data_IF_004163989440
#
_entry.id   IF_004163989440
#
_cell.length_a   1.000
_cell.length_b   1.000
_cell.length_c   1.000
_cell.angle_alpha   90.00
_cell.angle_beta   90.00
_cell.angle_gamma   90.00
#
_symmetry.space_group_name_H-M   'P 1'
#
loop_
_entity.id
_entity.type
_entity.pdbx_description
1 polymer ?
#
# COMPACT_ATOMS: atom_id res chain seq x y z
N UNK A 1 36.67 -45.89 -43.86
CA UNK A 1 35.83 -45.42 -45.18
C UNK A 1 34.89 -44.88 -43.99
N UNK A 2 34.55 -43.70 -43.95
CA UNK A 2 33.88 -42.45 -44.87
C UNK A 2 32.83 -42.74 -44.07
N UNK A 3 32.13 -41.94 -43.31
CA UNK A 3 32.25 -40.31 -43.53
C UNK A 3 30.44 -40.21 -42.56
N UNK A 4 30.22 -39.25 -42.06
CA UNK A 4 30.20 -37.84 -42.30
C UNK A 4 30.23 -37.12 -40.91
N UNK A 5 30.30 -36.02 -40.46
CA UNK A 5 30.91 -35.16 -39.49
C UNK A 5 29.24 -34.16 -40.06
N UNK A 6 28.23 -33.79 -39.78
CA UNK A 6 27.59 -32.59 -39.93
C UNK A 6 26.27 -32.16 -39.20
N UNK A 7 26.14 -31.42 -38.16
CA UNK A 7 26.38 -30.34 -38.11
C UNK A 7 25.82 -29.60 -37.42
N UNK A 8 27.11 -29.50 -36.12
CA UNK A 8 25.83 -28.29 -34.91
C UNK A 8 25.79 -27.02 -35.69
N UNK A 9 24.66 -26.42 -36.10
CA UNK A 9 24.46 -25.14 -36.64
C UNK A 9 24.20 -24.43 -34.95
N UNK A 10 24.81 -23.73 -35.16
CA UNK A 10 24.87 -22.85 -33.57
C UNK A 10 24.14 -21.49 -34.06
N UNK A 11 23.40 -21.51 -33.73
CA UNK A 11 21.96 -20.04 -33.62
C UNK A 11 22.63 -19.35 -32.40
N UNK A 12 23.86 -18.54 -32.68
CA UNK A 12 23.60 -17.38 -32.02
C UNK A 12 22.53 -16.45 -32.20
N UNK A 13 21.42 -16.60 -31.11
CA UNK A 13 20.51 -15.55 -31.46
C UNK A 13 21.28 -14.27 -30.68
N UNK A 14 21.47 -13.24 -30.84
CA UNK A 14 22.25 -12.14 -30.72
C UNK A 14 20.80 -11.51 -30.19
N UNK A 15 20.44 -11.62 -28.48
CA UNK A 15 19.67 -10.55 -28.44
C UNK A 15 20.55 -9.34 -28.16
N UNK A 16 19.87 -8.74 -29.04
CA UNK A 16 20.21 -6.80 -29.16
C UNK A 16 19.33 -6.47 -27.84
N UNK A 17 20.04 -6.25 -26.62
CA UNK A 17 19.78 -5.27 -25.26
C UNK A 17 19.29 -3.75 -26.29
N UNK A 18 18.08 -3.62 -26.99
CA UNK A 18 18.08 -2.34 -26.83
C UNK A 18 17.72 -1.95 -25.55
N UNK A 19 18.59 -0.67 -25.10
CA UNK A 19 18.70 -0.08 -23.87
C UNK A 19 17.80 1.05 -24.06
N UNK A 20 16.53 0.42 -24.26
CA UNK A 20 15.19 1.65 -23.65
C UNK A 20 15.70 2.74 -22.85
N UNK A 21 16.63 3.80 -23.41
CA UNK A 21 16.89 5.05 -22.33
C UNK A 21 15.12 5.52 -22.03
N UNK A 22 14.78 5.21 -20.53
CA UNK A 22 13.63 5.40 -19.90
C UNK A 22 12.99 6.92 -20.08
N UNK A 23 12.29 7.22 -21.14
CA UNK A 23 12.50 8.70 -21.42
C UNK A 23 11.71 9.41 -19.55
N UNK A 24 11.98 10.64 -19.02
CA UNK A 24 11.21 10.81 -18.14
C UNK A 24 9.64 10.78 -18.31
N UNK A 25 8.70 10.46 -17.20
CA UNK A 25 7.40 10.68 -18.39
C UNK A 25 6.86 11.86 -18.48
N UNK A 26 6.25 11.41 -19.86
CA UNK A 26 5.40 12.37 -20.93
C UNK A 26 4.48 13.30 -19.80
N UNK A 27 5.26 14.77 -19.78
CA UNK A 27 3.55 15.43 -19.05
C UNK A 27 2.12 14.76 -20.04
N UNK A 28 1.18 14.83 -19.19
CA UNK A 28 -0.34 14.62 -19.35
C UNK A 28 0.07 14.92 -20.87
N UNK A 29 -0.25 14.37 -22.19
CA UNK A 29 -0.54 15.63 -23.28
C UNK A 29 -2.38 15.25 -23.14
N UNK A 30 -2.72 16.41 -23.33
CA UNK A 30 -4.07 17.41 -23.25
C UNK A 30 -5.14 15.90 -24.93
N UNK A 31 -5.61 15.54 -24.22
CA UNK A 31 -6.39 14.80 -25.08
C UNK A 31 -7.10 15.84 -26.36
N UNK A 32 -7.17 17.09 -25.87
CA UNK A 32 -7.75 18.22 -27.48
C UNK A 32 -6.91 18.30 -28.26
N UNK A 33 -5.66 18.71 -28.06
CA UNK A 33 -4.99 19.59 -28.77
C UNK A 33 -3.99 18.78 -29.30
N UNK A 34 -3.42 17.83 -28.80
CA UNK A 34 -1.84 16.90 -29.48
C UNK A 34 -0.59 17.59 -29.47
N UNK A 35 -0.12 18.41 -28.47
CA UNK A 35 0.73 19.47 -28.29
C UNK A 35 1.32 19.37 -27.20
N UNK A 36 2.72 19.18 -26.70
CA UNK A 36 3.14 19.09 -26.11
C UNK A 36 3.15 20.35 -24.78
N UNK A 37 2.76 20.49 -23.48
CA UNK A 37 2.33 21.88 -22.97
C UNK A 37 4.06 22.33 -23.04
N UNK A 38 4.69 23.39 -23.18
CA UNK A 38 5.41 24.06 -22.61
C UNK A 38 5.66 24.01 -20.94
N UNK A 39 6.12 23.66 -20.52
CA UNK A 39 6.84 24.07 -18.76
C UNK A 39 6.48 25.36 -18.77
N UNK A 40 5.45 25.86 -18.36
CA UNK A 40 5.66 27.43 -17.86
C UNK A 40 6.17 27.52 -16.28
N UNK A 41 7.27 28.58 -16.60
CA UNK A 41 8.43 28.49 -15.37
C UNK A 41 7.42 29.27 -14.51
N UNK A 42 6.70 28.19 -13.57
CA UNK A 42 5.35 29.03 -12.57
C UNK A 42 5.19 27.77 -11.56
N UNK A 43 5.38 26.67 -12.10
CA UNK A 43 5.57 25.34 -11.59
C UNK A 43 5.32 25.49 -9.88
N UNK A 44 3.90 24.97 -9.62
CA UNK A 44 3.68 24.38 -8.75
C UNK A 44 4.62 22.77 -8.71
N UNK A 45 5.04 22.39 -7.41
CA UNK A 45 5.91 20.84 -7.65
C UNK A 45 4.90 20.00 -7.23
N UNK A 46 4.83 19.54 -8.21
CA UNK A 46 4.45 18.19 -8.51
C UNK A 46 5.24 16.78 -7.96
N UNK A 47 4.39 17.40 -6.71
CA UNK A 47 5.24 15.47 -5.35
C UNK A 47 3.93 14.98 -4.61
N UNK A 48 4.47 13.59 -5.14
CA UNK A 48 3.27 12.59 -4.50
C UNK A 48 2.97 13.22 -3.18
N UNK A 49 1.73 13.33 -2.68
CA UNK A 49 1.38 13.17 -1.03
C UNK A 49 2.48 11.74 -0.37
N UNK A 50 2.75 11.86 0.73
CA UNK A 50 3.44 10.48 1.13
C UNK A 50 2.73 9.44 1.50
N UNK A 51 3.38 8.37 1.27
CA UNK A 51 2.89 7.09 1.55
C UNK A 51 1.54 7.26 3.13
N UNK A 52 1.96 7.92 3.96
CA UNK A 52 1.34 8.10 5.07
C UNK A 52 -0.18 8.76 5.11
N UNK A 53 -0.45 9.70 4.11
CA UNK A 53 -1.36 10.43 3.82
C UNK A 53 -1.90 9.52 2.06
N UNK A 54 -1.60 8.26 1.29
CA UNK A 54 -1.78 7.72 0.14
C UNK A 54 -3.28 7.83 0.53
N UNK A 55 -3.61 7.04 1.73
CA UNK A 55 -5.32 6.84 1.66
C UNK A 55 -5.99 8.05 1.77
N UNK A 56 -5.91 8.81 2.29
CA UNK A 56 -6.42 10.24 2.73
C UNK A 56 -7.38 10.56 1.80
N UNK A 57 -8.61 10.49 1.34
CA UNK A 57 -9.62 10.81 0.31
C UNK A 57 -10.68 12.04 1.13
N UNK A 58 -11.31 12.45 0.30
CA UNK A 58 -12.08 13.07 0.56
C UNK A 58 -13.71 12.51 0.70
N UNK A 59 -14.09 12.21 1.41
CA UNK A 59 -15.93 11.84 1.75
C UNK A 59 -16.38 12.26 0.23
N UNK A 60 -17.09 11.40 -0.45
CA UNK A 60 -17.29 11.96 -2.06
C UNK A 60 -18.86 13.21 -1.16
N UNK A 61 -19.50 13.02 -0.18
CA UNK A 61 -20.64 13.55 -0.36
C UNK A 61 -20.13 14.90 0.36
N UNK A 62 -19.00 15.68 0.69
CA UNK A 62 -18.16 16.92 1.59
C UNK A 62 -18.27 18.02 0.25
N UNK A 63 -17.80 17.18 -0.74
CA UNK A 63 -17.50 18.54 -2.07
C UNK A 63 -18.97 19.58 -2.38
N UNK A 64 -20.05 18.73 -2.34
CA UNK A 64 -21.35 19.70 -2.25
C UNK A 64 -22.01 19.90 -1.07
N UNK A 65 -21.51 19.17 0.25
CA UNK A 65 -21.89 19.89 1.34
C UNK A 65 -22.14 21.32 2.16
N UNK A 66 -22.96 21.79 1.73
CA UNK A 66 -22.86 23.73 2.11
C UNK A 66 -22.55 23.75 3.88
N UNK A 67 -22.71 22.57 4.58
CA UNK A 67 -22.66 23.12 6.00
C UNK A 67 -20.48 23.12 6.25
N UNK A 68 -20.34 21.74 5.12
CA UNK A 68 -18.85 21.55 5.58
C UNK A 68 -18.13 22.75 4.91
N UNK A 69 -18.69 22.93 3.71
CA UNK A 69 -17.92 24.10 3.01
C UNK A 69 -18.05 25.83 3.54
N UNK A 70 -19.16 25.76 4.22
CA UNK A 70 -19.58 27.32 5.03
C UNK A 70 -18.62 26.98 6.46
N UNK A 71 -18.19 25.95 6.67
CA UNK A 71 -17.17 25.52 8.06
C UNK A 71 -15.69 26.05 7.25
N UNK A 72 -15.76 25.21 6.61
CA UNK A 72 -14.03 25.91 5.54
C UNK A 72 -14.23 27.33 5.58
N UNK A 73 -15.41 28.05 5.02
CA UNK A 73 -15.06 29.57 4.69
C UNK A 73 -14.36 30.48 5.99
N UNK A 74 -15.41 29.54 7.58
CA UNK A 74 -14.21 30.53 8.67
C UNK A 74 -13.58 30.05 9.26
N UNK A 75 -13.04 28.73 8.93
CA UNK A 75 -11.83 28.57 8.70
C UNK A 75 -10.51 29.16 8.55
N UNK A 76 -11.07 29.35 7.05
CA UNK A 76 -10.11 29.88 5.95
C UNK A 76 -10.22 31.47 6.10
N UNK A 77 -10.96 32.18 6.56
CA UNK A 77 -10.83 33.50 7.23
C UNK A 77 -10.13 34.12 8.16
N UNK A 78 -10.21 32.74 9.21
CA UNK A 78 -9.44 33.22 10.35
C UNK A 78 -7.91 32.73 10.36
N UNK A 79 -7.50 31.58 9.39
CA UNK A 79 -6.53 31.47 9.45
C UNK A 79 -5.52 30.86 8.27
N UNK A 80 -5.94 30.88 7.23
CA UNK A 80 -5.58 31.37 5.94
C UNK A 80 -5.39 32.14 4.64
N UNK A 81 -6.44 33.04 4.84
CA UNK A 81 -6.73 34.11 4.18
C UNK A 81 -5.36 35.23 4.35
N UNK A 82 -4.87 34.99 5.54
CA UNK A 82 -3.89 36.09 6.00
C UNK A 82 -2.72 36.18 5.31
N UNK A 83 -2.23 34.74 4.78
CA UNK A 83 -1.14 34.42 3.68
C UNK A 83 -1.71 34.46 2.35
N UNK A 84 -2.79 33.71 2.07
CA UNK A 84 -3.77 33.39 1.05
C UNK A 84 -4.53 34.11 0.35
N UNK A 85 -5.10 34.91 0.55
CA UNK A 85 -5.55 36.43 0.26
C UNK A 85 -6.93 35.51 0.59
N UNK A 86 -8.27 36.64 1.01
CA UNK A 86 -9.65 36.53 0.98
C UNK A 86 -10.04 35.49 -0.37
N UNK A 87 -9.42 35.79 -1.60
CA UNK A 87 -9.53 35.29 -2.64
C UNK A 87 -8.95 33.74 -2.96
N UNK A 88 -8.00 33.67 -2.21
CA UNK A 88 -7.10 32.85 -3.01
C UNK A 88 -5.97 33.01 -3.83
N UNK A 89 -5.68 34.07 -3.99
CA UNK A 89 -5.29 34.71 -4.86
C UNK A 89 -3.33 34.37 -4.50
N UNK A 90 -3.32 34.35 -3.05
CA UNK A 90 -1.77 34.32 -2.72
C UNK A 90 -1.13 35.51 -2.11
N UNK A 91 -1.93 36.54 -1.99
CA UNK A 91 -1.73 37.87 -1.96
C UNK A 91 -2.24 38.77 -0.71
N UNK A 92 -2.38 37.20 0.40
CA UNK A 92 -2.64 37.68 1.73
C UNK A 92 -1.91 39.00 2.38
N UNK A 93 -1.67 39.61 3.32
CA UNK A 93 -0.88 40.86 3.95
C UNK A 93 0.39 40.28 4.45
N UNK A 94 0.21 38.77 4.91
CA UNK A 94 1.36 37.77 5.57
C UNK A 94 2.16 37.72 4.35
N UNK A 95 1.93 36.95 3.19
CA UNK A 95 2.03 36.42 2.39
C UNK A 95 2.71 37.10 1.43
N UNK A 96 2.56 38.64 1.31
CA UNK A 96 3.62 39.37 0.29
C UNK A 96 4.95 39.47 1.05
N UNK A 97 5.12 39.34 2.15
CA UNK A 97 6.63 39.29 2.96
C UNK A 97 7.34 37.82 2.70
N UNK A 98 6.49 37.43 2.47
CA UNK A 98 7.22 35.44 2.77
C UNK A 98 8.66 35.30 1.24
N UNK A 99 9.39 34.82 1.66
CA UNK A 99 10.68 34.23 0.41
C UNK A 99 9.85 33.15 -0.60
N UNK A 100 8.96 32.55 0.22
CA UNK A 100 8.49 31.62 -0.95
C UNK A 100 6.80 32.27 -0.83
N UNK A 101 6.73 32.52 -1.77
CA UNK A 101 4.97 33.07 -2.04
C UNK A 101 3.85 32.47 -2.03
N UNK A 102 2.79 32.36 -1.05
CA UNK A 102 1.99 31.48 -1.13
C UNK A 102 1.25 31.08 -2.74
N UNK A 103 0.43 29.77 -3.43
CA UNK A 103 0.46 29.59 -4.41
C UNK A 103 -1.50 30.16 -4.68
N UNK A 104 -1.48 30.53 -6.10
CA UNK A 104 -2.42 30.83 -6.15
C UNK A 104 -3.35 29.98 -6.10
N UNK A 105 -4.74 30.02 -5.19
CA UNK A 105 -5.44 28.25 -5.24
C UNK A 105 -6.81 28.37 -5.73
N UNK A 106 -6.77 29.30 -6.87
CA UNK A 106 -7.65 29.81 -8.38
C UNK A 106 -7.19 29.04 -9.34
N UNK A 107 -5.75 29.25 -9.11
CA UNK A 107 -5.50 28.01 -10.56
C UNK A 107 -6.40 26.20 -10.50
N UNK A 108 -6.83 26.77 -11.92
CA UNK A 108 -7.30 25.52 -12.25
C UNK A 108 -6.61 24.20 -12.49
N UNK A 109 -5.54 24.74 -13.30
CA UNK A 109 -4.07 23.95 -13.64
C UNK A 109 -3.96 22.92 -12.62
N UNK A 110 -3.54 23.76 -11.20
CA UNK A 110 -2.64 23.23 -9.96
C UNK A 110 -3.95 22.08 -9.29
N UNK A 111 -5.42 22.84 -9.62
CA UNK A 111 -6.15 22.04 -8.60
C UNK A 111 -6.35 20.49 -9.65
N UNK A 112 -6.56 21.00 -11.02
CA UNK A 112 -7.01 19.43 -12.22
C UNK A 112 -5.67 18.45 -11.68
N UNK A 113 -4.88 18.77 -11.79
CA UNK A 113 -3.58 18.08 -11.51
C UNK A 113 -3.53 16.94 -9.99
N UNK A 114 -3.58 18.01 -9.14
CA UNK A 114 -3.43 17.60 -7.69
C UNK A 114 -4.19 16.49 -7.00
N UNK A 115 -4.33 15.57 -6.44
CA UNK A 115 -5.41 14.65 -6.05
C UNK A 115 -5.67 15.22 -4.83
N UNK A 116 -6.58 15.22 -4.13
CA UNK A 116 -7.48 15.44 -2.92
C UNK A 116 -6.67 15.35 -1.66
N UNK A 117 -5.91 13.90 -1.56
CA UNK A 117 -4.61 13.40 -0.58
C UNK A 117 -3.49 14.51 -0.78
N UNK A 118 -2.91 15.02 -1.72
CA UNK A 118 -1.76 15.85 -1.42
C UNK A 118 -2.30 17.44 -1.02
N UNK A 119 -3.47 17.96 -1.01
CA UNK A 119 -4.20 19.07 -0.45
C UNK A 119 -4.06 18.52 1.28
N UNK A 120 -5.02 17.73 1.29
CA UNK A 120 -4.63 17.12 3.07
C UNK A 120 -3.10 16.97 3.78
N UNK A 121 -2.64 16.71 3.10
CA UNK A 121 -1.39 16.54 3.38
C UNK A 121 -0.64 17.62 3.77
N UNK A 122 -0.53 18.93 2.24
CA UNK A 122 -0.49 20.44 2.68
C UNK A 122 -0.83 20.68 3.67
N UNK A 123 -2.38 21.02 3.66
CA UNK A 123 -2.87 21.50 5.01
C UNK A 123 -2.73 21.22 6.30
N UNK A 124 -2.18 19.52 6.36
CA UNK A 124 -1.56 18.61 7.63
C UNK A 124 -0.60 19.30 8.13
N UNK A 125 0.31 19.12 7.61
CA UNK A 125 2.23 19.19 7.52
C UNK A 125 2.64 20.82 7.22
N UNK A 126 1.78 21.44 6.68
CA UNK A 126 2.08 22.95 6.20
C UNK A 126 3.94 22.08 5.51
N UNK A 127 4.99 23.57 5.61
CA UNK A 127 6.15 23.71 4.94
C UNK A 127 7.30 22.88 5.71
N UNK A 128 6.66 22.26 7.08
CA UNK A 128 7.45 21.47 7.45
C UNK A 128 8.51 20.31 6.92
N UNK A 129 7.51 19.36 5.95
CA UNK A 129 8.29 18.12 4.94
C UNK A 129 8.89 18.77 3.37
N UNK A 130 9.67 17.80 3.51
CA UNK A 130 10.29 17.75 1.68
C UNK A 130 9.22 17.80 1.01
N UNK A 131 9.32 18.11 0.09
CA UNK A 131 10.32 19.30 -0.63
C UNK A 131 9.80 20.69 -0.26
N UNK A 132 9.38 20.53 0.62
CA UNK A 132 8.72 22.66 1.01
C UNK A 132 9.82 23.33 2.02
N UNK A 133 10.58 22.04 3.19
CA UNK A 133 11.23 22.49 4.06
C UNK A 133 12.12 23.25 3.25
N UNK A 134 13.06 22.09 2.27
CA UNK A 134 14.08 23.35 1.98
C UNK A 134 14.15 24.09 1.09
N UNK A 135 12.80 24.31 0.50
CA UNK A 135 12.37 25.92 -0.57
C UNK A 135 11.87 26.82 0.74
N UNK A 136 12.14 26.45 2.20
CA UNK A 136 11.34 27.78 2.55
C UNK A 136 10.27 28.20 2.67
N UNK A 137 9.33 26.86 2.73
CA UNK A 137 7.57 27.52 3.15
C UNK A 137 7.40 27.52 4.72
N UNK A 138 6.56 29.00 4.79
CA UNK A 138 6.39 29.52 6.24
C UNK A 138 4.88 28.87 6.57
N UNK A 139 4.32 28.02 5.69
CA UNK A 139 3.28 27.27 5.76
C UNK A 139 3.26 26.71 7.15
N UNK A 140 2.07 27.08 8.13
CA UNK A 140 1.77 26.19 9.51
C UNK A 140 1.79 25.10 9.37
N UNK A 141 2.06 23.81 10.21
CA UNK A 141 0.92 22.75 10.26
C UNK A 141 0.20 22.85 10.83
N UNK A 142 -1.42 22.17 10.28
CA UNK A 142 -2.64 22.09 11.07
C UNK A 142 -3.06 21.24 11.81
N UNK A 143 -2.32 19.87 11.62
CA UNK A 143 -3.01 19.05 12.31
C UNK A 143 -3.63 18.89 13.32
N UNK A 144 -2.03 19.59 14.63
CA UNK A 144 -2.43 19.79 16.03
C UNK A 144 -3.42 20.45 16.02
N UNK A 145 -4.11 21.88 15.96
CA UNK A 145 -5.36 22.76 15.35
C UNK A 145 -6.30 22.39 14.78
N UNK A 146 -6.53 21.78 14.03
CA UNK A 146 -7.73 21.21 13.52
C UNK A 146 -7.74 19.87 13.30
N UNK A 147 -9.12 20.05 13.80
CA UNK A 147 -9.26 18.40 13.29
C UNK A 147 -9.11 17.42 11.74
N UNK A 148 -9.53 16.20 11.66
CA UNK A 148 -9.44 16.09 10.09
C UNK A 148 -11.00 16.47 9.17
N UNK A 149 -12.06 16.47 10.16
CA UNK A 149 -13.06 17.58 9.26
C UNK A 149 -12.54 18.67 8.97
N UNK A 150 -12.54 19.43 9.78
CA UNK A 150 -11.87 20.94 9.68
C UNK A 150 -11.22 20.99 8.60
N UNK A 151 -9.74 19.75 8.27
CA UNK A 151 -8.90 20.32 7.22
C UNK A 151 -9.81 19.99 6.20
N UNK A 152 -10.88 19.08 6.22
CA UNK A 152 -11.31 18.40 4.75
C UNK A 152 -12.43 19.72 4.28
N UNK A 153 -12.76 20.12 5.23
CA UNK A 153 -13.68 21.50 5.74
C UNK A 153 -12.81 22.99 4.46
N UNK A 154 -11.80 23.08 4.92
CA UNK A 154 -11.31 23.62 4.41
C UNK A 154 -10.85 23.71 3.14
N UNK A 155 -10.51 22.53 2.65
CA UNK A 155 -10.12 22.17 1.42
C UNK A 155 -11.29 22.04 0.30
N UNK A 156 -12.62 21.55 1.03
CA UNK A 156 -13.43 21.81 0.01
C UNK A 156 -14.02 23.02 0.03
N UNK A 157 -13.49 24.02 0.90
CA UNK A 157 -13.96 25.21 1.04
C UNK A 157 -13.08 26.11 -0.78
N UNK A 158 -11.86 25.67 -0.33
CA UNK A 158 -10.43 26.07 -1.23
C UNK A 158 -10.71 25.85 -2.93
N UNK A 159 -11.23 24.69 -2.52
CA UNK A 159 -11.88 24.59 -4.59
C UNK A 159 -13.24 25.14 -5.00
N UNK A 160 -14.10 26.01 -4.11
CA UNK A 160 -14.88 26.98 -4.62
C UNK A 160 -14.16 28.00 -5.33
N UNK A 161 -12.59 28.41 -5.16
CA UNK A 161 -12.54 29.39 -5.67
C UNK A 161 -11.72 28.63 -7.17
N UNK A 162 -11.57 28.31 -7.24
CA UNK A 162 -11.27 27.55 -9.18
C UNK A 162 -12.88 27.05 -9.59
N UNK A 163 -13.76 27.16 -9.14
CA UNK A 163 -15.16 26.74 -9.66
C UNK A 163 -15.29 25.30 -9.67
N UNK A 164 -14.39 24.58 -9.07
CA UNK A 164 -14.04 23.03 -8.58
C UNK A 164 -15.22 22.39 -8.32
N UNK A 165 -15.77 21.46 -8.62
CA UNK A 165 -17.36 20.78 -8.38
C UNK A 165 -17.27 19.54 -7.91
N UNK A 166 -16.13 18.69 -7.82
CA UNK A 166 -15.61 17.26 -7.51
C UNK A 166 -14.71 16.86 -7.14
N UNK A 167 -14.40 15.66 -7.18
CA UNK A 167 -13.19 15.07 -6.09
C UNK A 167 -12.15 14.72 -6.96
N UNK A 168 -10.92 14.81 -7.41
CA UNK A 168 -9.87 14.24 -7.71
C UNK A 168 -9.61 13.32 -7.59
N UNK A 169 -10.11 12.07 -7.39
CA UNK A 169 -10.15 10.72 -7.57
C UNK A 169 -10.04 9.55 -8.30
N UNK A 170 -9.01 8.80 -8.43
CA UNK A 170 -8.59 8.21 -9.31
C UNK A 170 -9.41 7.63 -10.22
N UNK A 171 -10.60 7.15 -9.77
CA UNK A 171 -11.72 6.25 -10.27
C UNK A 171 -12.48 7.03 -11.29
N UNK A 172 -12.34 8.20 -10.96
CA UNK A 172 -13.23 9.56 -11.91
C UNK A 172 -12.52 9.65 -13.03
N UNK A 173 -11.45 9.44 -12.56
CA UNK A 173 -10.21 10.11 -13.73
C UNK A 173 -9.57 8.69 -14.38
N UNK A 174 -9.84 8.59 -15.00
CA UNK A 174 -9.00 7.15 -15.80
C UNK A 174 -7.89 7.34 -16.61
N UNK A 175 -7.79 8.69 -16.08
CA UNK A 175 -6.43 8.90 -16.97
C UNK A 175 -5.27 8.89 -15.83
N UNK A 176 -5.41 9.32 -14.29
CA UNK A 176 -4.73 8.99 -13.07
C UNK A 176 -4.46 7.72 -12.79
N UNK A 177 -5.27 6.40 -13.59
CA UNK A 177 -4.97 5.08 -12.91
C UNK A 177 -4.34 4.47 -14.68
N UNK A 178 -4.20 4.80 -15.54
CA UNK A 178 -3.88 4.51 -16.73
C UNK A 178 -2.48 4.37 -16.79
N UNK A 179 -1.33 4.80 -15.85
CA UNK A 179 0.05 4.28 -16.24
C UNK A 179 0.08 2.93 -15.35
N UNK A 180 -0.43 2.80 -14.20
CA UNK A 180 -0.98 2.02 -13.36
C UNK A 180 -1.64 0.34 -14.27
N UNK A 181 -2.38 0.66 -15.00
CA UNK A 181 -3.09 -0.39 -15.64
C UNK A 181 -2.05 -0.79 -16.92
N UNK A 182 -1.35 0.05 -17.24
CA UNK A 182 -0.27 -0.38 -18.16
C UNK A 182 1.03 -1.46 -18.22
N UNK A 183 1.41 -0.97 -16.30
CA UNK A 183 2.22 -1.53 -15.59
C UNK A 183 1.42 -3.14 -15.47
N UNK A 184 0.39 -2.69 -15.11
CA UNK A 184 -0.35 -4.30 -15.13
C UNK A 184 -0.82 -5.16 -15.90
N UNK A 185 -1.19 -4.67 -16.81
CA UNK A 185 -1.03 -5.36 -18.50
C UNK A 185 0.29 -6.16 -18.43
N UNK A 186 1.82 -5.28 -18.35
CA UNK A 186 3.34 -5.88 -18.64
C UNK A 186 3.56 -7.24 -17.53
N UNK A 187 3.01 -6.80 -16.56
CA UNK A 187 3.74 -7.54 -15.12
C UNK A 187 2.76 -8.42 -14.42
N UNK A 188 1.58 -8.06 -14.29
CA UNK A 188 0.28 -8.70 -13.50
C UNK A 188 -0.44 -9.47 -14.16
N UNK A 189 -0.78 -9.22 -15.28
CA UNK A 189 -2.05 -9.83 -16.31
C UNK A 189 -1.83 -11.16 -16.01
N UNK A 190 -0.67 -12.15 -16.15
CA UNK A 190 -0.71 -13.30 -16.45
C UNK A 190 -0.85 -14.05 -14.84
N UNK A 191 -0.57 -13.69 -14.12
CA UNK A 191 -1.33 -14.08 -12.97
C UNK A 191 -2.79 -13.92 -12.58
N UNK A 192 -3.20 -12.41 -12.31
CA UNK A 192 -3.96 -12.06 -11.70
C UNK A 192 -5.17 -11.95 -13.40
N UNK A 193 -4.96 -11.77 -14.04
CA UNK A 193 -5.94 -11.87 -15.57
C UNK A 193 -5.84 -10.60 -15.15
N UNK A 194 -7.35 -10.34 -16.51
CA UNK A 194 -7.04 -8.91 -17.15
C UNK A 194 -8.11 -8.12 -16.64
N UNK A 195 -9.18 -8.95 -15.47
CA UNK A 195 -10.08 -8.47 -14.57
C UNK A 195 -9.51 -8.63 -13.60
N UNK A 196 -8.45 -8.64 -12.93
CA UNK A 196 -8.13 -8.64 -11.68
C UNK A 196 -8.34 -10.03 -10.85
N UNK A 197 -8.99 -10.62 -11.65
CA UNK A 197 -10.08 -11.61 -10.68
C UNK A 197 -9.17 -13.22 -9.93
N UNK A 198 -7.99 -12.68 -10.54
CA UNK A 198 -6.29 -14.27 -9.72
C UNK A 198 -7.13 -15.35 -11.42
N UNK A 199 -7.52 -15.39 -12.21
CA UNK A 199 -7.95 -16.49 -13.21
C UNK A 199 -6.84 -16.30 -14.29
N UNK A 200 -5.38 -15.60 -14.40
CA UNK A 200 -4.87 -15.15 -14.97
C UNK A 200 -4.15 -16.62 -15.99
N UNK A 201 -3.48 -17.17 -17.15
CA UNK A 201 -3.02 -17.79 -17.57
C UNK A 201 -2.32 -18.75 -16.91
N UNK A 202 -1.13 -17.86 -16.34
CA UNK A 202 -0.16 -18.60 -14.93
C UNK A 202 -0.42 -18.79 -14.04
N UNK A 203 -1.86 -18.05 -13.07
CA UNK A 203 -2.26 -18.36 -12.22
C UNK A 203 -3.11 -19.53 -11.83
N UNK A 204 -3.62 -19.90 -13.44
CA UNK A 204 -4.43 -21.40 -13.18
C UNK A 204 -3.71 -22.53 -13.42
N UNK A 205 -2.47 -22.48 -13.74
CA UNK A 205 -1.53 -23.59 -13.59
C UNK A 205 -0.69 -24.22 -11.96
N UNK A 206 -1.08 -23.05 -10.99
CA UNK A 206 -0.60 -23.07 -9.74
C UNK A 206 -1.22 -24.18 -9.48
N UNK A 207 -0.81 -24.95 -8.38
CA UNK A 207 -1.32 -25.85 -7.45
C UNK A 207 -1.78 -25.27 -6.49
N UNK A 208 -3.06 -25.00 -5.94
CA UNK A 208 -3.21 -24.58 -4.77
C UNK A 208 -2.73 -24.90 -3.16
N UNK A 209 -2.68 -26.19 -3.20
CA UNK A 209 -1.33 -26.60 -1.44
C UNK A 209 -0.25 -26.12 -1.99
N UNK A 210 0.08 -25.96 -3.09
CA UNK A 210 1.56 -25.24 -2.84
C UNK A 210 2.01 -24.31 -3.34
N UNK A 211 1.28 -23.24 -4.46
CA UNK A 211 0.98 -22.13 -5.03
C UNK A 211 -0.17 -21.65 -4.75
N UNK A 212 -0.74 -20.94 -3.80
CA UNK A 212 -1.92 -20.62 -3.76
C UNK A 212 -2.53 -19.89 -4.83
N UNK A 213 -3.30 -20.03 -4.96
CA UNK A 213 -4.20 -18.82 -6.48
C UNK A 213 -3.43 -17.77 -6.18
N UNK A 214 -3.47 -16.91 -7.48
CA UNK A 214 -3.10 -15.30 -7.51
C UNK A 214 -4.47 -14.64 -6.84
N UNK A 215 -4.17 -13.79 -5.82
CA UNK A 215 -5.62 -12.75 -4.97
C UNK A 215 -6.26 -12.11 -6.36
N UNK A 216 -7.93 -12.59 -6.46
CA UNK A 216 -9.08 -11.92 -6.28
C UNK A 216 -8.98 -10.49 -6.11
N UNK A 217 -8.51 -9.27 -7.05
CA UNK A 217 -8.20 -8.13 -6.71
C UNK A 217 -9.63 -7.41 -6.62
N UNK A 218 -10.58 -7.95 -6.88
CA UNK A 218 -12.09 -7.17 -7.26
C UNK A 218 -12.96 -7.52 -6.01
N UNK A 219 -12.45 -8.33 -4.90
CA UNK A 219 -13.49 -9.28 -3.45
C UNK A 219 -12.24 -7.90 -2.71
N UNK A 220 -12.90 -7.95 -1.70
CA UNK A 220 -12.68 -7.58 -0.31
C UNK A 220 -11.97 -8.08 0.54
N UNK A 221 -11.61 -9.42 0.26
CA UNK A 221 -10.37 -9.89 1.03
C UNK A 221 -9.22 -10.17 0.20
N UNK A 222 -8.29 -9.38 1.06
CA UNK A 222 -6.92 -9.05 1.79
C UNK A 222 -6.30 -9.46 2.35
N UNK A 223 -4.99 -10.75 2.05
CA UNK A 223 -4.71 -11.74 3.38
C UNK A 223 -3.57 -10.44 4.12
N UNK A 224 -2.78 -9.90 3.37
CA UNK A 224 -1.71 -9.06 4.32
C UNK A 224 -2.40 -7.56 4.24
N UNK A 225 -2.58 -7.19 5.21
CA UNK A 225 -3.30 -5.89 5.72
C UNK A 225 -2.37 -5.83 7.27
N UNK A 226 -3.04 -4.18 7.74
CA UNK A 226 -2.27 -3.63 9.08
C UNK A 226 -3.91 -2.85 9.43
N UNK A 227 -5.04 -3.58 8.74
CA UNK A 227 -6.30 -2.81 9.18
C UNK A 227 -6.73 -4.30 9.86
N UNK A 228 -7.93 -3.73 10.62
CA UNK A 228 -9.16 -5.16 11.39
C UNK A 228 -9.11 -5.69 10.38
N UNK A 229 -9.52 -7.00 11.34
CA UNK A 229 -10.06 -8.01 10.26
C UNK A 229 -11.58 -7.92 9.46
N UNK A 230 -11.56 -8.12 8.48
CA UNK A 230 -12.91 -7.74 7.66
C UNK A 230 -12.79 -6.35 6.51
N UNK A 231 -11.74 -5.57 7.39
CA UNK A 231 -11.40 -4.34 6.32
C UNK A 231 -10.42 -4.87 5.12
N UNK A 232 -10.17 -3.43 4.20
CA UNK A 232 -9.42 -3.89 3.34
C UNK A 232 -7.96 -3.27 3.77
N UNK A 233 -7.17 -3.45 3.16
CA UNK A 233 -6.08 -3.27 3.45
C UNK A 233 -5.54 -1.68 2.89
N UNK A 234 -4.60 -1.40 3.73
CA UNK A 234 -3.79 0.28 3.32
C UNK A 234 -2.67 0.08 2.08
N UNK A 235 -2.95 1.13 1.88
CA UNK A 235 -2.19 1.59 0.52
C UNK A 235 -0.67 1.44 0.82
N UNK A 236 -0.22 1.56 2.12
CA UNK A 236 1.03 0.87 2.41
C UNK A 236 1.06 -0.57 2.29
N UNK A 237 0.24 -1.02 2.95
CA UNK A 237 0.04 -2.87 3.16
C UNK A 237 0.28 -3.44 1.48
N UNK A 238 -0.42 -2.46 0.38
CA UNK A 238 -0.37 -3.09 -0.98
C UNK A 238 1.12 -2.45 -1.70
N UNK A 239 1.95 -1.74 -1.51
CA UNK A 239 2.84 -1.26 -2.06
C UNK A 239 3.65 -2.21 -1.38
N UNK A 240 3.64 -2.22 0.35
CA UNK A 240 4.86 -3.39 0.98
C UNK A 240 4.51 -5.19 0.18
N UNK A 241 3.52 -5.40 -0.33
CA UNK A 241 2.90 -6.39 -0.65
C UNK A 241 3.50 -7.04 -2.44
N UNK A 242 3.57 -5.70 -3.07
CA UNK A 242 4.26 -5.19 -4.27
C UNK A 242 5.65 -5.87 -4.25
N UNK A 243 6.08 -4.53 -3.50
CA UNK A 243 7.64 -4.37 -2.94
C UNK A 243 8.67 -5.98 -2.44
N UNK A 244 7.85 -6.57 -1.37
CA UNK A 244 8.44 -7.63 -0.90
C UNK A 244 8.19 -9.28 -1.73
N UNK A 245 6.79 -8.90 -2.61
CA UNK A 245 6.32 -10.26 -3.41
C UNK A 245 5.53 -10.77 -2.32
N UNK A 246 5.51 -12.14 -2.59
CA UNK A 246 4.78 -13.31 -1.48
C UNK A 246 5.39 -14.39 -1.81
N UNK A 247 5.62 -14.88 -0.76
CA UNK A 247 7.07 -16.33 -0.41
C UNK A 247 5.92 -17.26 -0.49
N UNK A 248 6.49 -18.34 -1.32
CA UNK A 248 5.82 -19.56 -1.50
C UNK A 248 6.03 -20.50 -0.30
N UNK A 249 5.25 -21.80 -0.04
CA UNK A 249 5.36 -22.85 1.08
C UNK A 249 6.57 -23.46 0.60
N UNK A 250 6.87 -23.64 -0.30
CA UNK A 250 8.14 -24.89 -0.98
C UNK A 250 7.50 -25.82 -0.94
N UNK A 251 8.25 -26.12 -1.88
CA UNK A 251 7.84 -27.80 -2.10
C UNK A 251 8.89 -28.51 -2.87
N UNK A 252 8.47 -29.88 -3.50
CA UNK A 252 9.49 -30.13 -4.31
C UNK A 252 9.99 -29.85 -6.25
N UNK A 253 9.26 -29.21 -6.31
CA UNK A 253 8.83 -28.44 -7.58
C UNK A 253 10.04 -27.13 -7.43
N UNK A 254 10.12 -26.67 -6.31
CA UNK A 254 10.49 -25.99 -6.24
C UNK A 254 12.26 -25.88 -6.55
N UNK A 255 12.63 -26.65 -7.18
CA UNK A 255 14.12 -27.54 -7.36
C UNK A 255 15.15 -26.83 -6.50
N UNK A 256 14.70 -27.01 -5.03
CA UNK A 256 15.29 -26.28 -3.83
C UNK A 256 15.95 -24.80 -3.85
N UNK A 257 15.52 -24.22 -4.58
CA UNK A 257 15.44 -22.70 -4.51
C UNK A 257 15.30 -22.11 -3.35
N UNK A 258 15.71 -21.88 -2.82
CA UNK A 258 15.89 -20.86 -1.13
C UNK A 258 15.21 -19.56 -1.95
N UNK A 259 13.83 -18.84 -0.83
CA UNK A 259 13.60 -17.98 -1.22
C UNK A 259 13.01 -17.82 -2.67
N UNK A 260 12.19 -19.29 -3.13
CA UNK A 260 11.07 -18.96 -4.43
C UNK A 260 10.11 -18.07 -3.76
N UNK A 261 9.57 -17.27 -4.67
CA UNK A 261 8.11 -15.93 -4.34
C UNK A 261 7.64 -16.69 -5.25
N UNK A 262 6.25 -16.86 -5.52
CA UNK A 262 4.76 -17.25 -5.65
C UNK A 262 4.51 -16.05 -6.54
N UNK A 263 4.41 -14.74 -5.99
CA UNK A 263 4.59 -13.74 -6.81
C UNK A 263 5.91 -12.59 -6.80
N UNK A 264 6.78 -12.84 -7.42
CA UNK A 264 7.73 -11.70 -7.54
C UNK A 264 7.76 -10.18 -6.60
N UNK A 265 8.81 -10.24 -6.63
CA UNK A 265 9.25 -8.86 -6.07
C UNK A 265 9.37 -7.58 -6.74
N UNK A 266 8.90 -6.34 -6.45
CA UNK A 266 8.74 -5.61 -7.53
C UNK A 266 9.77 -4.14 -7.15
N UNK A 267 10.31 -4.68 -6.25
CA UNK A 267 11.51 -3.80 -5.63
C UNK A 267 12.50 -2.85 -6.47
N UNK A 268 12.76 -3.54 -7.88
CA UNK A 268 13.32 -2.87 -8.04
C UNK A 268 12.83 -1.85 -9.11
N UNK A 269 11.35 -1.91 -9.23
CA UNK A 269 10.66 -0.57 -9.90
C UNK A 269 10.13 0.15 -9.38
N UNK A 270 10.06 1.83 -9.32
CA UNK A 270 10.53 2.92 -8.72
C UNK A 270 9.41 2.81 -7.82
N UNK A 271 9.14 3.20 -6.82
CA UNK A 271 8.38 3.87 -5.96
C UNK A 271 7.06 4.58 -6.50
N UNK A 272 7.02 5.39 -7.23
CA UNK A 272 5.88 6.13 -8.09
C UNK A 272 5.14 4.96 -8.97
N UNK A 273 6.12 4.51 -9.76
CA UNK A 273 5.12 3.41 -10.56
C UNK A 273 4.61 2.37 -9.92
N UNK A 274 5.14 2.19 -8.54
CA UNK A 274 3.79 1.13 -7.47
C UNK A 274 3.06 1.99 -7.16
N UNK A 275 3.02 3.11 -6.74
CA UNK A 275 1.89 3.64 -6.19
C UNK A 275 0.73 3.54 -7.45
N UNK A 276 1.63 4.01 -8.59
CA UNK A 276 0.08 4.13 -9.74
C UNK A 276 -0.16 2.76 -9.93
N UNK A 277 0.40 1.69 -10.23
CA UNK A 277 0.04 0.18 -9.58
C UNK A 277 -0.88 0.03 -9.08
N UNK A 278 -0.65 0.22 -7.54
CA UNK A 278 -1.54 0.55 -6.27
C UNK A 278 -2.75 1.07 -6.95
N UNK A 279 -3.14 2.48 -7.33
CA UNK A 279 -3.96 3.03 -7.40
C UNK A 279 -5.18 2.40 -8.65
N UNK A 280 -4.67 1.97 -9.84
CA UNK A 280 -5.18 1.00 -10.68
C UNK A 280 -5.96 -0.62 -10.16
N UNK A 281 -4.88 -0.76 -8.90
CA UNK A 281 -5.18 -2.07 -8.24
C UNK A 281 -6.50 -1.35 -7.52
N UNK A 282 -6.32 -0.44 -6.67
CA UNK A 282 -7.53 -0.12 -6.12
C UNK A 282 -9.09 0.59 -6.89
N UNK A 283 -8.74 0.73 -8.26
CA UNK A 283 -9.78 0.88 -8.89
C UNK A 283 -10.35 -0.24 -9.83
N UNK A 284 -9.81 -1.55 -9.24
CA UNK A 284 -10.63 -2.33 -9.93
C UNK A 284 -11.83 -2.71 -8.37
N UNK A 285 -11.71 -2.32 -7.15
CA UNK A 285 -12.66 -2.52 -6.01
C UNK A 285 -13.34 -1.12 -5.52
N UNK A 286 -14.44 -0.64 -5.84
CA UNK A 286 -15.05 0.58 -5.40
C UNK A 286 -14.65 0.75 -3.87
N UNK A 287 -15.34 -0.52 -3.01
CA UNK A 287 -15.05 -0.49 -1.19
C UNK A 287 -13.68 0.08 -1.28
N UNK A 288 -12.67 0.40 -2.03
CA UNK A 288 -11.28 1.50 -1.55
C UNK A 288 -11.77 2.86 -1.29
N UNK A 289 -12.45 3.09 -1.97
CA UNK A 289 -12.67 4.33 -2.59
C UNK A 289 -14.32 4.90 -1.29
N UNK A 290 -15.29 3.86 -0.71
CA UNK A 290 -16.10 4.48 0.09
C UNK A 290 -15.52 4.58 1.50
N UNK A 291 -14.64 4.23 1.98
CA UNK A 291 -13.66 4.31 2.93
C UNK A 291 -13.63 5.69 3.95
N UNK A 292 -14.69 6.52 4.45
CA UNK A 292 -13.86 7.66 5.09
C UNK A 292 -13.18 7.52 6.38
N UNK A 293 -12.81 6.66 6.82
CA UNK A 293 -11.69 6.31 7.85
C UNK A 293 -10.97 4.52 7.82
N UNK A 294 -9.67 5.22 8.08
CA UNK A 294 -8.65 3.64 7.90
C UNK A 294 -8.19 3.53 9.28
N UNK A 295 -8.36 2.54 9.89
CA UNK A 295 -7.94 2.58 11.03
C UNK A 295 -7.01 1.41 10.84
N UNK A 296 -5.97 1.46 11.75
CA UNK A 296 -4.65 0.15 11.45
C UNK A 296 -4.76 -0.18 12.85
N UNK A 297 -4.48 -1.34 12.79
CA UNK A 297 -3.60 -2.19 14.39
C UNK A 297 -2.72 -1.52 14.57
N UNK A 298 -2.64 -1.15 15.60
CA UNK A 298 -1.36 -0.96 16.57
C UNK A 298 -0.30 -1.61 16.43
N UNK A 299 0.71 -1.91 16.78
CA UNK A 299 2.18 -2.41 16.79
C UNK A 299 3.17 -1.54 17.63
N UNK A 300 2.47 -2.20 19.27
CA UNK A 300 3.29 -1.50 20.59
C UNK A 300 4.93 -1.69 19.72
N UNK A 301 6.05 -1.37 20.53
CA UNK A 301 7.14 -1.49 20.71
C UNK A 301 7.57 -2.39 21.52
N UNK A 302 8.43 -3.71 20.70
CA UNK A 302 8.68 -5.32 21.22
C UNK A 302 9.14 -5.02 22.55
N UNK A 303 8.82 -5.45 23.17
CA UNK A 303 9.51 -5.74 24.74
C UNK A 303 10.35 -6.56 24.66
N UNK A 304 11.29 -6.71 26.12
CA UNK A 304 12.66 -7.42 25.90
C UNK A 304 12.12 -8.60 25.68
N UNK A 305 12.79 -9.62 24.97
CA UNK A 305 12.86 -11.00 25.05
C UNK A 305 13.33 -12.00 26.26
N UNK A 306 12.47 -12.77 26.95
CA UNK A 306 12.53 -13.42 27.96
C UNK A 306 12.47 -14.83 27.95
N UNK A 307 13.32 -15.56 28.62
CA UNK A 307 12.50 -17.24 28.41
C UNK A 307 11.69 -17.11 29.30
N UNK A 308 10.80 -16.13 30.26
CA UNK A 308 9.49 -16.72 30.43
C UNK A 308 8.38 -16.07 30.09
N UNK A 309 9.00 -14.68 28.71
CA UNK A 309 7.93 -14.61 27.82
C UNK A 309 7.72 -15.75 26.71
N UNK A 310 8.76 -16.50 26.53
CA UNK A 310 8.39 -17.77 25.73
C UNK A 310 8.14 -18.84 26.04
N UNK A 311 8.00 -18.84 27.48
CA UNK A 311 6.84 -20.51 28.10
C UNK A 311 5.47 -19.98 27.91
N UNK A 312 5.68 -18.35 28.40
CA UNK A 312 4.10 -17.89 28.31
C UNK A 312 3.51 -18.14 26.76
N UNK A 313 4.13 -17.38 25.65
CA UNK A 313 3.98 -17.79 24.63
C UNK A 313 3.32 -19.00 24.14
N UNK A 314 4.37 -19.92 24.53
CA UNK A 314 4.25 -21.58 24.47
C UNK A 314 2.77 -22.15 25.42
N UNK A 315 2.42 -21.76 26.22
CA UNK A 315 1.19 -21.98 26.91
C UNK A 315 -0.11 -21.09 25.92
N UNK A 316 0.04 -19.76 25.75
CA UNK A 316 -1.07 -19.25 24.73
C UNK A 316 -0.58 -20.29 23.05
N UNK A 317 -0.02 -20.84 22.87
CA UNK A 317 -0.15 -21.78 21.47
C UNK A 317 -1.05 -22.47 21.88
N UNK A 318 -0.92 -23.43 22.79
CA UNK A 318 -2.04 -24.52 23.06
C UNK A 318 -3.16 -23.73 23.55
N UNK A 319 -3.58 -23.14 24.47
CA UNK A 319 -4.93 -22.50 24.79
C UNK A 319 -5.28 -21.13 23.48
N UNK A 320 -4.74 -21.14 22.45
CA UNK A 320 -5.14 -20.26 21.25
C UNK A 320 -5.54 -21.14 20.32
N UNK A 321 -5.40 -22.69 20.52
CA UNK A 321 -5.87 -23.58 19.46
C UNK A 321 -4.76 -23.38 18.38
N UNK A 322 -3.28 -22.80 18.26
CA UNK A 322 -2.93 -22.94 17.27
C UNK A 322 -2.55 -24.91 17.13
N UNK A 323 -2.17 -25.24 17.70
CA UNK A 323 -1.66 -27.02 17.54
C UNK A 323 -2.88 -27.18 16.19
N UNK A 324 -3.70 -26.76 16.62
CA UNK A 324 -4.82 -27.51 15.72
C UNK A 324 -4.48 -27.84 14.32
N UNK A 325 -3.73 -26.58 13.55
CA UNK A 325 -3.27 -26.17 12.21
C UNK A 325 -1.87 -26.11 12.33
N UNK A 326 -0.81 -25.77 13.33
CA UNK A 326 -0.10 -25.54 13.18
C UNK A 326 1.12 -26.66 13.73
N UNK A 327 0.10 -27.68 14.39
CA UNK A 327 0.82 -28.91 15.31
C UNK A 327 1.70 -28.46 16.28
N UNK A 328 1.94 -29.37 17.44
CA UNK A 328 2.57 -29.41 18.70
C UNK A 328 4.18 -28.65 18.07
N UNK A 329 4.90 -28.85 16.89
CA UNK A 329 6.29 -28.81 16.55
C UNK A 329 6.10 -27.39 15.47
N UNK A 330 4.93 -27.00 15.27
CA UNK A 330 4.79 -25.60 14.54
C UNK A 330 5.19 -25.84 13.11
N UNK A 331 4.95 -27.70 12.76
CA UNK A 331 5.48 -27.81 11.03
C UNK A 331 4.10 -27.63 10.00
N UNK A 332 2.96 -27.15 10.48
CA UNK A 332 1.93 -26.90 10.02
C UNK A 332 1.11 -28.54 9.64
N UNK A 333 1.08 -29.65 10.72
CA UNK A 333 0.92 -30.95 10.27
C UNK A 333 0.27 -31.00 11.83
N UNK A 334 -0.63 -30.00 11.91
CA UNK A 334 -1.78 -30.53 13.15
C UNK A 334 -2.29 -31.02 12.34
N UNK A 335 -3.80 -32.05 13.32
CA UNK A 335 -4.81 -32.42 13.44
C UNK A 335 -5.92 -32.21 12.13
N UNK A 336 -6.04 -30.63 12.23
CA UNK A 336 -7.15 -29.93 11.27
C UNK A 336 -6.28 -29.85 9.53
N UNK A 337 -4.58 -29.46 9.96
CA UNK A 337 -4.13 -29.34 8.29
C UNK A 337 -4.47 -30.03 7.23
N UNK A 338 -4.95 -31.20 6.88
CA UNK A 338 -5.11 -31.97 6.14
C UNK A 338 -6.42 -31.53 5.17
N UNK A 339 -7.88 -30.72 6.32
CA UNK A 339 -8.78 -30.34 5.44
C UNK A 339 -8.72 -28.85 5.44
N UNK A 340 -8.09 -28.19 5.52
CA UNK A 340 -8.22 -26.49 5.51
C UNK A 340 -8.21 -26.23 3.90
N UNK A 341 -9.24 -25.07 3.85
CA UNK A 341 -9.46 -24.75 2.85
C UNK A 341 -9.57 -22.80 2.99
N UNK A 342 -9.16 -22.05 1.66
CA UNK A 342 -9.18 -20.81 1.92
C UNK A 342 -11.22 -20.58 1.21
N UNK A 343 -11.77 -19.34 1.68
CA UNK A 343 -12.44 -18.59 0.83
C UNK A 343 -13.50 -19.44 -0.09
N UNK A 344 -12.82 -19.83 -0.94
CA UNK A 344 -12.65 -20.18 -2.34
C UNK A 344 -12.84 -21.59 -2.52
N UNK A 345 -12.88 -22.56 -1.58
CA UNK A 345 -12.83 -23.89 -1.56
C UNK A 345 -11.69 -24.88 -1.29
N UNK A 346 -10.44 -24.12 -2.00
CA UNK A 346 -9.29 -24.01 -2.54
C UNK A 346 -8.39 -24.60 -1.42
N UNK A 347 -8.23 -25.89 -1.17
CA UNK A 347 -7.03 -26.89 -0.63
C UNK A 347 -5.95 -25.65 0.07
N UNK A 348 -5.82 -25.60 0.85
CA UNK A 348 -4.63 -24.98 1.57
C UNK A 348 -3.64 -25.73 2.84
N UNK A 349 -2.32 -24.92 2.85
CA UNK A 349 -1.60 -25.45 3.95
C UNK A 349 -1.46 -24.54 4.94
N UNK A 350 -1.56 -25.23 6.25
CA UNK A 350 -1.18 -24.40 7.48
C UNK A 350 0.54 -24.44 7.38
N UNK A 351 1.09 -22.80 7.54
CA UNK A 351 2.40 -22.41 7.37
C UNK A 351 3.68 -23.31 8.50
N UNK A 352 4.79 -23.55 7.48
CA UNK A 352 5.07 -24.27 8.75
C UNK A 352 6.51 -22.82 9.43
N UNK A 353 6.12 -23.06 10.56
CA UNK A 353 6.29 -22.44 11.82
C UNK A 353 7.96 -22.65 11.98
N UNK A 354 8.44 -23.82 11.47
CA UNK A 354 10.18 -23.77 11.88
C UNK A 354 10.99 -23.13 10.84
N UNK A 355 10.29 -22.13 9.92
CA UNK A 355 10.64 -21.99 8.35
C UNK A 355 10.29 -20.77 8.43
N UNK A 356 10.91 -19.06 9.52
CA UNK A 356 10.22 -18.15 9.20
C UNK A 356 10.85 -17.24 8.45
N UNK A 357 11.67 -17.77 7.31
CA UNK A 357 11.87 -17.49 6.22
C UNK A 357 10.99 -17.45 4.81
N UNK A 358 10.44 -18.66 5.10
CA UNK A 358 9.31 -18.34 4.30
C UNK A 358 7.85 -18.05 4.64
N UNK A 359 7.67 -16.74 5.68
CA UNK A 359 6.47 -16.32 6.40
C UNK A 359 5.72 -15.66 5.00
N UNK A 360 4.71 -15.80 4.73
CA UNK A 360 4.13 -15.00 3.49
C UNK A 360 4.43 -13.23 3.83
N UNK A 361 3.74 -13.19 5.06
CA UNK A 361 3.55 -11.41 5.22
C UNK A 361 4.74 -11.10 6.04
N UNK A 362 5.94 -11.56 5.93
CA UNK A 362 7.33 -11.28 6.78
C UNK A 362 7.30 -12.05 8.03
N UNK A 363 8.44 -12.03 8.29
CA UNK A 363 8.92 -12.46 9.38
C UNK A 363 10.09 -11.42 10.52
N UNK A 364 9.55 -10.17 10.49
CA UNK A 364 10.08 -9.47 11.72
C UNK A 364 9.14 -10.24 13.31
N UNK A 365 9.86 -9.36 14.24
CA UNK A 365 8.61 -9.49 15.39
C UNK A 365 7.10 -8.95 14.83
N UNK A 366 7.56 -7.67 14.48
CA UNK A 366 6.44 -6.82 13.68
C UNK A 366 5.22 -7.68 13.18
N UNK A 367 5.83 -7.92 11.91
CA UNK A 367 5.31 -8.65 11.02
C UNK A 367 4.48 -10.18 11.47
N UNK A 368 4.89 -10.85 12.51
CA UNK A 368 4.01 -11.77 13.12
C UNK A 368 3.35 -10.82 13.73
N UNK A 369 3.66 -10.21 14.63
CA UNK A 369 2.57 -9.27 16.12
C UNK A 369 1.12 -9.07 14.18
N UNK A 370 1.50 -8.16 13.90
CA UNK A 370 0.56 -7.85 13.03
C UNK A 370 -0.42 -9.02 12.35
N UNK A 371 0.34 -10.09 11.76
CA UNK A 371 -0.08 -11.63 11.07
C UNK A 371 -1.30 -11.77 12.48
N UNK A 372 -0.69 -12.11 13.74
CA UNK A 372 -1.59 -12.44 14.55
C UNK A 372 -3.20 -11.60 14.94
N UNK A 373 -2.45 -10.05 15.14
CA UNK A 373 -3.56 -9.05 15.45
C UNK A 373 -4.49 -9.34 14.28
N UNK A 374 -4.09 -9.37 13.09
CA UNK A 374 -5.31 -9.22 11.61
C UNK A 374 -5.81 -10.26 11.26
N UNK A 375 -4.85 -11.73 11.60
CA UNK A 375 -5.62 -12.50 10.22
C UNK A 375 -5.03 -12.63 9.27
N UNK A 376 -5.28 -13.73 8.37
CA UNK A 376 -5.11 -14.03 7.13
C UNK A 376 -6.67 -14.31 6.60
N UNK A 377 -6.87 -12.85 6.31
CA UNK A 377 -8.36 -12.65 5.57
C UNK A 377 -8.75 -13.66 4.23
N UNK A 378 -9.96 -14.47 4.26
CA UNK A 378 -10.06 -15.36 2.95
C UNK A 378 -9.52 -17.10 3.62
N UNK A 379 -8.66 -17.29 4.63
CA UNK A 379 -8.37 -18.22 5.56
C UNK A 379 -8.88 -18.55 6.46
N UNK A 380 -8.42 -19.55 7.12
CA UNK A 380 -8.95 -20.32 8.70
C UNK A 380 -8.27 -19.56 9.56
N UNK A 381 -7.07 -18.52 9.26
CA UNK A 381 -6.39 -17.80 10.14
C UNK A 381 -6.74 -17.04 10.83
N UNK A 382 -7.77 -17.01 11.93
CA UNK A 382 -8.18 -15.90 12.74
C UNK A 382 -7.46 -14.67 12.90
N UNK A 383 -8.12 -13.88 12.97
CA UNK A 383 -7.80 -12.55 14.16
C UNK A 383 -8.00 -12.83 15.68
N UNK A 384 -6.72 -12.38 16.28
CA UNK A 384 -6.61 -12.68 17.70
C UNK A 384 -6.83 -11.12 17.90
N UNK A 385 -7.11 -9.96 17.70
CA UNK A 385 -6.99 -8.60 17.73
C UNK A 385 -7.98 -8.66 19.18
N UNK A 386 -8.90 -9.22 18.94
CA UNK A 386 -9.86 -9.22 20.04
C UNK A 386 -9.86 -9.49 21.48
N UNK A 387 -9.49 -10.41 21.00
CA UNK A 387 -8.82 -11.99 22.47
C UNK A 387 -7.60 -11.76 23.22
N UNK A 388 -6.79 -11.45 22.64
CA UNK A 388 -5.58 -11.04 22.91
C UNK A 388 -4.86 -9.94 23.37
N UNK A 389 -4.38 -9.42 24.41
CA UNK A 389 -3.82 -8.11 25.21
C UNK A 389 -2.36 -8.33 24.36
N UNK A 390 -2.36 -6.67 24.33
CA UNK A 390 -0.83 -6.63 23.47
C UNK A 390 0.38 -7.79 24.02
N UNK A 391 0.46 -7.31 25.46
CA UNK A 391 1.68 -8.57 26.29
C UNK A 391 1.59 -9.89 25.84
N UNK A 392 0.54 -10.08 25.67
CA UNK A 392 0.28 -11.62 25.52
C UNK A 392 0.53 -11.76 23.63
N UNK A 393 -0.40 -11.20 22.76
CA UNK A 393 0.59 -10.88 21.49
C UNK A 393 2.04 -11.17 21.63
N UNK A 394 2.99 -10.38 22.15
CA UNK A 394 4.66 -10.46 22.14
C UNK A 394 4.94 -11.97 22.68
N UNK A 395 4.05 -12.04 23.74
CA UNK A 395 4.80 -13.46 24.40
C UNK A 395 4.76 -14.87 22.99
N UNK A 396 3.58 -14.89 22.33
CA UNK A 396 2.87 -15.62 21.57
C UNK A 396 4.02 -15.35 20.29
N UNK A 397 4.44 -14.29 19.57
CA UNK A 397 5.06 -13.82 18.65
C UNK A 397 6.76 -14.45 19.21
N UNK A 398 6.89 -14.42 19.99
CA UNK A 398 8.57 -14.63 20.80
C UNK A 398 8.69 -16.31 20.67
N UNK A 399 7.39 -16.81 21.10
CA UNK A 399 7.09 -18.52 21.14
C UNK A 399 7.59 -19.01 19.56
N UNK A 400 6.32 -18.27 18.59
CA UNK A 400 6.40 -18.67 17.29
C UNK A 400 7.82 -18.53 16.34
N UNK A 401 8.40 -17.47 16.91
CA UNK A 401 9.81 -17.34 16.67
C UNK A 401 11.14 -18.37 16.87
N UNK A 402 10.52 -18.53 18.21
CA UNK A 402 11.62 -19.38 18.53
C UNK A 402 11.66 -20.83 18.36
N UNK A 403 10.26 -21.52 17.46
CA UNK A 403 9.97 -22.48 16.94
C UNK A 403 11.12 -22.69 15.59
N UNK A 404 11.39 -21.73 15.25
CA UNK A 404 12.52 -22.26 13.49
C UNK A 404 13.95 -21.62 14.47
N UNK A 405 14.19 -21.81 15.46
CA UNK A 405 15.73 -21.93 15.95
C UNK A 405 15.97 -20.24 15.74
N UNK A 406 15.46 -19.60 15.17
CA UNK A 406 15.85 -18.17 15.26
C UNK A 406 15.90 -17.39 16.62
N UNK A 407 16.87 -17.39 17.53
CA UNK A 407 16.82 -16.27 18.59
C UNK A 407 16.42 -15.11 18.05
N UNK A 408 15.03 -14.76 18.66
CA UNK A 408 14.32 -13.44 18.62
C UNK A 408 15.36 -12.49 18.40
N UNK A 409 16.24 -11.42 17.04
CA UNK A 409 16.87 -10.29 17.57
C UNK A 409 16.45 -9.69 18.58
N UNK A 410 17.80 -9.42 19.62
CA UNK A 410 17.48 -8.47 20.58
C UNK A 410 17.28 -7.30 19.76
N UNK A 411 16.18 -6.38 20.31
CA UNK A 411 15.86 -5.14 19.69
C UNK A 411 16.99 -4.48 19.02
N UNK A 412 17.46 -4.13 17.76
CA UNK A 412 18.40 -3.04 17.64
C UNK A 412 18.38 -1.67 18.68
N UNK A 413 19.45 -1.55 19.38
CA UNK A 413 19.27 -0.66 19.99
C UNK A 413 19.29 0.92 19.31
N UNK A 414 18.44 2.27 19.95
CA UNK A 414 18.59 3.54 19.00
C UNK A 414 19.80 3.70 18.54
#
# INVERSE_FOLDING_TARGET
MKTTCKLMLLIAALAAFAVWSVRPPLGLADPKNGEPHEEEKGAHAHVPAPLSYADAHMPVEAWTDAALIARGKEIYAAKCAVCHGDSGDGKGPAGAALPLKPPDLRDRHAIDEMRDNYWFWRVSEGGAEEPFKSKGSAMPPWKGDLSMQDRWAVIAYQHTFSGHKGPHVPWEHPEMVQVGRDIFAMACIQCHGAAGKGDGSVGATLSPRRAPQPRDLTAEQFKFRSTPSGQLPTTADLVRTVTEGVRGAGGPLTLGLRGYRIMPSFRHMPIEQRLELIEYVKSLNRAFWSRTRIETVAVPAPPPVTPERVARGKQLYADAECLACHGERGRGDGASAPTLKDSRELPIVATDLTQPNRFKNGSSPEDVYRTLMTGLAGTPMPSYGDSLEPDQAWDLVYYVLSIGGGRPAAAARP
#
